data_IF_593866252988
#
_entry.id   IF_593866252988
#
_cell.length_a   1.000
_cell.length_b   1.000
_cell.length_c   1.000
_cell.angle_alpha   90.00
_cell.angle_beta   90.00
_cell.angle_gamma   90.00
#
_symmetry.space_group_name_H-M   'P 1'
#
loop_
_entity.id
_entity.type
_entity.pdbx_description
1 polymer ?
#
# COMPACT_ATOMS: atom_id res chain seq x y z
N UNK A 1 3.57 -2.70 18.07
CA UNK A 1 4.61 -2.27 16.96
C UNK A 1 3.89 -2.30 15.63
N UNK A 2 3.70 -0.99 15.04
CA UNK A 2 3.10 -1.07 13.89
C UNK A 2 3.54 -0.30 13.10
N UNK A 3 3.43 -0.54 11.62
CA UNK A 3 4.09 0.15 10.49
C UNK A 3 2.14 1.06 9.64
N UNK A 4 2.56 2.46 9.72
CA UNK A 4 2.02 3.32 9.45
C UNK A 4 2.10 3.78 8.01
N UNK A 5 0.85 3.89 7.21
CA UNK A 5 1.39 4.41 5.87
C UNK A 5 0.09 6.19 5.75
N UNK A 6 0.77 7.41 5.69
CA UNK A 6 -0.54 8.55 5.71
C UNK A 6 -0.40 8.71 4.06
N UNK A 7 -1.50 8.35 3.23
CA UNK A 7 -1.88 8.23 1.95
C UNK A 7 -1.27 9.93 1.61
N UNK A 8 -1.83 10.80 2.31
CA UNK A 8 -1.98 12.49 1.63
C UNK A 8 -0.46 12.67 1.43
N UNK A 9 0.53 11.96 2.29
CA UNK A 9 2.11 12.39 1.55
C UNK A 9 2.72 11.63 1.13
N UNK A 10 2.27 9.80 1.21
CA UNK A 10 2.94 8.96 0.74
C UNK A 10 4.10 8.64 1.57
N UNK A 11 4.08 8.79 2.91
CA UNK A 11 4.87 8.35 3.75
C UNK A 11 4.68 7.14 4.81
N UNK A 12 5.27 6.17 4.33
CA UNK A 12 5.37 4.71 5.21
C UNK A 12 6.25 4.53 6.55
N UNK A 13 6.15 4.33 7.47
CA UNK A 13 7.44 4.41 8.78
C UNK A 13 6.60 3.37 9.78
N UNK A 14 7.78 3.21 10.51
CA UNK A 14 7.40 2.19 11.27
C UNK A 14 8.40 2.56 12.49
N UNK A 15 7.17 2.56 13.63
CA UNK A 15 7.44 2.69 14.32
C UNK A 15 7.87 4.58 14.64
N UNK A 16 7.55 5.24 14.05
CA UNK A 16 7.60 6.45 14.04
C UNK A 16 8.86 7.13 13.59
N UNK A 17 9.87 5.96 12.78
CA UNK A 17 10.51 6.47 11.94
C UNK A 17 10.44 6.04 9.98
N UNK A 18 10.58 7.43 9.70
CA UNK A 18 10.81 7.25 8.18
C UNK A 18 10.83 6.30 7.68
N UNK A 19 10.61 5.83 6.93
CA UNK A 19 11.25 3.96 6.25
C UNK A 19 11.09 4.74 4.50
N UNK A 20 10.10 4.75 3.49
CA UNK A 20 9.98 5.01 2.34
C UNK A 20 9.21 6.40 2.14
N UNK A 21 9.01 6.78 0.53
CA UNK A 21 7.86 7.75 0.13
C UNK A 21 6.85 6.61 -0.73
N UNK A 22 5.63 6.77 -0.66
CA UNK A 22 5.30 5.67 -1.60
C UNK A 22 4.09 6.83 -2.33
N UNK A 23 2.78 5.51 -3.28
CA UNK A 23 2.44 6.25 -3.49
C UNK A 23 0.95 5.60 -3.65
N UNK A 24 0.13 6.22 -3.51
CA UNK A 24 -1.48 5.20 -4.18
C UNK A 24 -2.90 5.58 -4.61
N UNK A 25 -3.16 5.03 -5.46
CA UNK A 25 -3.91 5.54 -6.44
C UNK A 25 -3.14 6.25 -7.84
N UNK A 26 -4.48 6.58 -8.57
CA UNK A 26 -3.94 6.72 -10.07
C UNK A 26 -4.73 8.38 -10.06
N UNK A 27 -3.84 8.83 -11.40
CA UNK A 27 -4.06 9.76 -11.69
C UNK A 27 -4.80 11.27 -11.17
N UNK A 28 -5.61 11.57 -10.96
CA UNK A 28 -6.36 12.78 -10.17
C UNK A 28 -6.52 12.05 -8.80
N UNK A 29 -6.87 11.14 -8.70
CA UNK A 29 -7.24 10.49 -7.44
C UNK A 29 -6.19 10.18 -6.38
N UNK A 30 -4.77 10.19 -6.93
CA UNK A 30 -3.56 9.38 -6.35
C UNK A 30 -3.29 10.59 -5.04
N UNK A 31 -2.55 9.81 -4.50
CA UNK A 31 -2.58 10.27 -2.94
C UNK A 31 -3.52 11.33 -1.93
N UNK A 32 -4.65 10.90 -2.61
CA UNK A 32 -6.00 12.15 -2.22
C UNK A 32 -7.26 11.00 -1.15
N UNK A 33 -6.97 11.06 -0.05
CA UNK A 33 -7.54 10.48 1.16
C UNK A 33 -9.05 10.29 0.74
N UNK A 34 -9.68 11.81 0.32
CA UNK A 34 -11.37 11.56 -0.12
C UNK A 34 -11.32 10.54 -1.11
N UNK A 35 -10.94 10.09 -1.94
CA UNK A 35 -11.05 9.08 -3.41
C UNK A 35 -10.83 7.53 -3.19
N UNK A 36 -10.61 7.41 -1.51
CA UNK A 36 -10.55 5.98 -1.08
C UNK A 36 -11.51 5.29 -1.69
N UNK A 37 -12.88 5.68 -2.21
CA UNK A 37 -14.17 4.95 -2.66
C UNK A 37 -14.21 4.93 -3.89
N UNK A 38 -13.34 5.33 -4.98
CA UNK A 38 -13.31 5.22 -6.09
C UNK A 38 -12.80 3.79 -6.05
N UNK A 39 -13.71 3.18 -6.81
CA UNK A 39 -12.78 1.63 -7.24
C UNK A 39 -11.86 1.88 -8.55
N UNK A 40 -10.85 1.24 -8.73
CA UNK A 40 -9.58 0.66 -9.67
C UNK A 40 -9.07 2.84 -10.10
N UNK A 41 -9.30 3.52 -9.13
CA UNK A 41 -8.37 4.81 -8.90
C UNK A 41 -8.52 5.59 -7.85
N UNK A 42 -8.90 5.06 -6.46
CA UNK A 42 -8.81 6.00 -5.70
C UNK A 42 -7.63 5.11 -4.76
N UNK A 43 -6.58 5.79 -3.89
CA UNK A 43 -5.76 4.99 -2.90
C UNK A 43 -6.08 4.10 -1.99
N UNK A 44 -5.36 3.60 -1.59
CA UNK A 44 -6.41 2.38 -0.47
C UNK A 44 -6.87 2.92 0.47
N UNK A 45 -7.68 2.31 0.86
CA UNK A 45 -8.64 3.23 1.97
C UNK A 45 -8.08 2.93 3.12
N UNK A 46 -8.37 4.24 3.84
CA UNK A 46 -7.87 4.35 5.36
C UNK A 46 -8.58 3.40 6.30
N UNK A 47 -7.98 2.81 7.22
CA UNK A 47 -8.35 1.44 7.94
C UNK A 47 -6.93 0.98 8.87
N UNK A 48 -7.30 -0.08 8.88
CA UNK A 48 -6.51 -1.43 9.26
C UNK A 48 -6.09 -2.56 8.70
N UNK A 49 -4.60 -2.89 8.62
CA UNK A 49 -4.94 -3.92 7.46
C UNK A 49 -3.63 -4.90 8.01
N UNK A 50 -3.88 -5.99 7.82
CA UNK A 50 -2.90 -7.75 8.25
C UNK A 50 -1.97 -7.58 7.17
N UNK A 51 -0.88 -7.27 7.01
CA UNK A 51 0.45 -7.80 6.49
C UNK A 51 0.71 -9.40 6.36
N UNK A 52 -0.34 -10.45 5.41
CA UNK A 52 -0.67 -11.43 5.32
C UNK A 52 0.44 -12.36 4.90
N UNK A 53 1.60 -11.72 4.08
CA UNK A 53 2.39 -12.57 3.22
C UNK A 53 2.91 -12.10 1.80
N UNK A 54 3.47 -12.97 0.86
CA UNK A 54 4.07 -12.98 -0.33
C UNK A 54 3.31 -13.10 -1.29
N UNK A 55 2.78 -12.49 -2.31
CA UNK A 55 2.15 -12.88 -3.59
C UNK A 55 3.45 -13.00 -4.78
N UNK A 56 3.49 -14.12 -4.37
CA UNK A 56 4.71 -14.71 -5.28
C UNK A 56 4.44 -14.86 -6.75
N UNK A 57 3.54 -14.77 -7.14
CA UNK A 57 2.98 -14.98 -8.66
C UNK A 57 2.92 -13.66 -9.02
N UNK A 58 3.31 -12.67 -8.58
CA UNK A 58 3.75 -11.76 -9.15
C UNK A 58 5.54 -11.36 -9.41
N UNK A 59 5.98 -10.56 -10.60
CA UNK A 59 7.36 -10.37 -10.53
C UNK A 59 7.72 -8.97 -10.89
N UNK A 60 8.24 -8.12 -10.00
CA UNK A 60 8.94 -8.97 -8.70
C UNK A 60 7.89 -8.89 -7.26
N UNK A 61 7.77 -9.70 -6.58
CA UNK A 61 6.87 -10.38 -5.08
C UNK A 61 5.94 -8.78 -4.71
N UNK A 62 4.43 -9.21 -4.09
CA UNK A 62 4.23 -7.99 -3.66
C UNK A 62 4.20 -8.47 -2.03
N UNK A 63 3.86 -7.65 -1.27
CA UNK A 63 2.92 -8.21 0.01
C UNK A 63 1.80 -7.73 -0.16
N UNK A 64 0.93 -8.88 0.41
CA UNK A 64 -0.52 -8.63 0.95
C UNK A 64 -0.72 -8.69 1.81
N UNK A 65 -2.13 -6.96 1.44
CA UNK A 65 -2.89 -6.48 2.40
C UNK A 65 -4.03 -6.96 2.84
N UNK A 66 -4.69 -7.47 3.88
CA UNK A 66 -5.92 -7.87 4.40
C UNK A 66 -6.61 -6.91 5.06
N UNK A 67 -7.54 -6.37 4.87
CA UNK A 67 -8.28 -5.69 5.70
C UNK A 67 -8.88 -6.37 7.16
N UNK A 68 -8.54 -5.68 8.14
CA UNK A 68 -8.94 -5.88 9.35
C UNK A 68 -10.65 -5.70 9.58
N UNK A 69 -11.30 -6.45 10.63
CA UNK A 69 -12.42 -6.01 11.23
C UNK A 69 -12.60 -4.94 11.47
N UNK A 70 -13.51 -3.99 10.95
CA UNK A 70 -14.21 -2.42 11.08
C UNK A 70 -13.30 -1.59 10.20
N UNK A 71 -12.83 -2.23 9.29
CA UNK A 71 -12.30 -1.61 8.10
C UNK A 71 -12.77 -1.13 7.25
N UNK A 72 -13.48 0.06 6.38
CA UNK A 72 -14.49 0.04 5.44
C UNK A 72 -13.91 0.60 4.16
N UNK A 73 -13.72 -0.92 3.16
CA UNK A 73 -12.70 -0.73 1.87
C UNK A 73 -14.28 -0.20 0.93
N UNK A 74 -14.95 0.27 1.45
CA UNK A 74 -16.01 0.42 -0.06
C UNK A 74 -16.37 -0.78 -0.56
N UNK A 75 -16.42 -1.96 -0.63
CA UNK A 75 -16.46 -3.07 -2.01
C UNK A 75 -15.11 -3.41 -2.28
N UNK A 76 -14.29 -2.42 -2.27
CA UNK A 76 -13.02 -2.54 -3.28
C UNK A 76 -11.91 -4.11 -2.21
N UNK A 77 -11.01 -4.58 -3.13
CA UNK A 77 -10.59 -6.01 -2.65
C UNK A 77 -9.07 -5.67 -3.01
N UNK A 78 -8.29 -6.34 -3.08
CA UNK A 78 -6.91 -6.76 -3.91
C UNK A 78 -5.68 -5.81 -3.54
N UNK A 79 -5.82 -5.44 -1.99
CA UNK A 79 -4.45 -4.21 -1.78
C UNK A 79 -3.31 -5.50 -1.50
N UNK A 80 -2.53 -4.77 -1.80
CA UNK A 80 -0.93 -5.13 -1.44
C UNK A 80 0.24 -3.94 -1.98
N UNK A 81 1.22 -4.28 -1.41
CA UNK A 81 2.15 -3.52 -1.57
C UNK A 81 3.23 -3.94 -2.67
N UNK A 82 3.60 -3.48 -3.48
CA UNK A 82 4.39 -3.99 -4.91
C UNK A 82 5.23 -2.46 -5.42
N UNK A 83 5.87 -2.83 -6.23
CA UNK A 83 6.43 -1.57 -7.18
C UNK A 83 5.59 -1.52 -8.50
N UNK A 84 6.21 -0.20 -9.25
CA UNK A 84 5.99 0.53 -10.26
C UNK A 84 6.16 -0.90 -11.13
N UNK A 85 4.86 -0.95 -12.39
CA UNK A 85 5.16 -1.47 -13.11
C UNK A 85 6.07 -1.57 -14.52
N UNK A 86 6.94 -2.51 -14.80
CA UNK A 86 7.67 -2.31 -15.53
C UNK A 86 6.92 -2.17 -17.55
N UNK A 87 7.55 -1.53 -18.18
CA UNK A 87 7.19 -1.02 -18.96
C UNK A 87 6.18 -0.13 -19.62
N UNK A 88 5.75 0.48 -17.92
CA UNK A 88 4.62 1.55 -17.76
C UNK A 88 5.45 2.98 -17.45
N UNK A 89 4.87 3.91 -17.65
CA UNK A 89 5.68 5.10 -16.98
C UNK A 89 5.47 5.02 -15.21
N UNK A 90 6.29 5.78 -14.65
CA UNK A 90 6.27 5.41 -12.70
C UNK A 90 5.38 6.41 -12.75
N UNK A 91 4.97 6.26 -11.46
CA UNK A 91 3.64 6.47 -10.96
C UNK A 91 1.97 6.37 -11.80
N UNK A 92 2.39 5.19 -12.57
CA UNK A 92 0.81 4.90 -13.40
C UNK A 92 0.25 3.29 -12.70
N UNK A 93 1.11 2.60 -11.37
CA UNK A 93 0.92 1.31 -11.34
C UNK A 93 -0.11 1.02 -10.41
N UNK A 94 -0.97 1.70 -9.53
CA UNK A 94 -1.82 1.86 -8.51
C UNK A 94 -3.20 1.60 -8.96
N UNK A 95 -3.77 0.98 -8.76
CA UNK A 95 -5.33 0.83 -8.53
C UNK A 95 -6.26 0.87 -7.76
N UNK A 96 -5.32 1.29 -6.50
CA UNK A 96 -5.62 1.57 -4.93
C UNK A 96 -4.41 0.66 -4.19
N UNK A 97 -3.46 -0.10 -4.51
CA UNK A 97 -2.23 -0.76 -4.13
C UNK A 97 -1.22 0.72 -3.38
N UNK A 98 -0.51 0.09 -2.31
CA UNK A 98 0.57 0.85 -2.43
C UNK A 98 1.64 0.62 -2.76
N UNK A 99 2.25 1.75 -3.79
CA UNK A 99 3.83 1.38 -4.51
C UNK A 99 4.35 1.71 -3.79
N UNK A 100 5.27 1.07 -3.47
CA UNK A 100 6.75 1.40 -3.12
C UNK A 100 7.83 0.37 -3.66
N UNK A 101 9.15 0.61 -5.04
CA UNK A 101 9.67 0.48 -5.51
C UNK A 101 11.20 0.07 -4.60
N UNK A 102 11.45 -0.82 -4.93
CA UNK A 102 12.79 -1.74 -4.00
C UNK A 102 12.09 -3.06 -3.55
N UNK A 103 12.55 -4.20 -4.24
CA UNK A 103 12.27 -5.39 -3.45
C UNK A 103 12.91 -5.42 -2.09
N UNK A 104 13.90 -4.86 -1.94
CA UNK A 104 14.91 -5.03 -0.64
C UNK A 104 14.15 -4.28 0.42
N UNK A 105 13.62 -3.02 0.09
CA UNK A 105 12.60 -2.17 1.15
C UNK A 105 10.99 -2.65 1.20
N UNK A 106 10.65 -3.46 0.44
CA UNK A 106 9.27 -4.52 0.99
C UNK A 106 10.21 -5.86 1.68
N UNK A 107 10.78 -6.64 1.58
CA UNK A 107 11.30 -7.30 2.23
C UNK A 107 11.72 -6.95 3.80
N UNK A 108 12.03 -5.62 3.69
CA UNK A 108 12.43 -4.83 5.35
C UNK A 108 10.97 -5.03 5.96
N UNK A 109 10.04 -4.56 5.08
CA UNK A 109 8.24 -5.03 6.19
C UNK A 109 7.70 -6.53 6.30
N UNK A 110 8.24 -7.46 5.50
CA UNK A 110 8.42 -8.74 5.97
C UNK A 110 8.92 -9.40 6.81
N UNK A 111 10.55 -8.72 7.28
CA UNK A 111 10.97 -9.57 7.97
C UNK A 111 11.15 -8.38 9.34
N UNK A 112 10.50 -7.46 9.55
CA UNK A 112 10.26 -6.77 10.92
C UNK A 112 9.54 -7.41 11.87
N UNK A 113 8.82 -8.72 11.63
CA UNK A 113 7.90 -9.43 12.12
C UNK A 113 6.53 -9.04 12.83
N UNK A 114 6.63 -7.27 12.37
CA UNK A 114 5.27 -6.27 12.60
C UNK A 114 4.12 -6.61 11.57
N UNK A 115 2.88 -7.25 11.38
CA UNK A 115 1.53 -7.54 10.62
C UNK A 115 0.77 -6.68 11.04
N UNK A 116 0.93 -5.53 11.43
CA UNK A 116 -0.10 -4.28 11.45
C UNK A 116 0.52 -2.84 10.83
N UNK A 117 -0.14 -3.31 9.70
CA UNK A 117 -0.29 -1.43 9.00
C UNK A 117 -1.19 -0.69 9.25
N UNK A 118 -1.16 0.44 9.71
CA UNK A 118 -2.29 1.56 9.91
C UNK A 118 -2.40 2.43 8.78
N UNK A 119 -3.32 2.69 8.08
CA UNK A 119 -3.38 3.71 6.92
C UNK A 119 -4.10 4.79 7.31
N UNK A 120 -3.50 5.78 6.85
CA UNK A 120 -4.46 6.84 7.60
C UNK A 120 -4.61 8.30 6.41
#
# INVERSE_FOLDING_TARGET
MTWEYKVSTGILSHNGKLIAYCYSGAGESKDKPNCEHIRNKGPIPRGVYFIAGWNNHKSPAAIILEPIAGTNTFGRDHFEIHGDKKGQPPGTASAGCIIMNGQDKRQTIYDSGDTILVVR
#
